data_IF_738766927070
#
_entry.id   IF_738766927070
#
_cell.length_a   1.000
_cell.length_b   1.000
_cell.length_c   1.000
_cell.angle_alpha   90.00
_cell.angle_beta   90.00
_cell.angle_gamma   90.00
#
_symmetry.space_group_name_H-M   'P 1'
#
loop_
_entity.id
_entity.type
_entity.pdbx_description
1 polymer ?
#
# COMPACT_ATOMS: atom_id res chain seq x y z
N UNK A 1 4.32 1.70 -5.30
CA UNK A 1 4.27 1.21 -6.62
C UNK A 1 4.27 0.89 -7.70
N UNK A 2 5.40 1.80 -8.43
CA UNK A 2 5.92 2.12 -9.71
C UNK A 2 4.40 1.23 -10.83
N UNK A 3 3.25 2.16 -11.47
CA UNK A 3 2.46 1.64 -12.35
C UNK A 3 1.19 0.90 -11.86
N UNK A 4 1.16 1.02 -10.16
CA UNK A 4 -0.56 1.47 -9.86
C UNK A 4 -1.42 2.65 -10.22
N UNK A 5 -2.50 1.66 -10.60
CA UNK A 5 -3.68 2.66 -11.18
C UNK A 5 -4.83 3.10 -9.77
N UNK A 6 -4.72 2.18 -8.92
CA UNK A 6 -5.82 2.34 -8.09
C UNK A 6 -5.55 3.75 -7.28
N UNK A 7 -6.18 4.62 -6.68
CA UNK A 7 -6.31 6.11 -6.50
C UNK A 7 -5.62 5.72 -4.86
N UNK A 8 -4.69 6.68 -4.50
CA UNK A 8 -4.18 6.57 -2.79
C UNK A 8 -5.40 7.39 -1.95
N UNK A 9 -5.90 5.92 -0.73
CA UNK A 9 -7.18 7.08 0.00
C UNK A 9 -6.66 6.84 1.55
N UNK A 10 -5.35 6.71 1.25
CA UNK A 10 -4.77 6.47 3.04
C UNK A 10 -3.38 7.40 3.00
N UNK A 11 -2.82 7.95 3.75
CA UNK A 11 -1.32 8.63 3.98
C UNK A 11 -0.91 8.17 5.39
N UNK A 12 0.22 7.53 5.14
CA UNK A 12 0.77 7.15 6.26
C UNK A 12 2.44 8.26 6.40
N UNK A 13 2.23 8.55 7.92
CA UNK A 13 3.68 9.40 8.11
C UNK A 13 4.62 8.57 9.23
N UNK A 14 5.99 8.36 8.54
CA UNK A 14 6.93 7.92 9.38
C UNK A 14 7.57 8.58 10.44
N UNK A 15 7.88 8.14 11.45
CA UNK A 15 8.97 8.90 12.58
C UNK A 15 10.12 9.57 11.44
N UNK A 16 10.47 9.42 10.69
CA UNK A 16 11.21 10.45 10.04
C UNK A 16 10.68 11.38 9.09
N UNK A 17 9.16 11.17 9.53
CA UNK A 17 8.78 12.75 8.84
C UNK A 17 8.04 12.54 7.14
N UNK A 18 8.63 11.61 7.04
CA UNK A 18 8.37 10.69 5.09
C UNK A 18 6.49 10.47 4.97
N UNK A 19 6.14 11.13 4.06
CA UNK A 19 4.50 10.73 3.78
C UNK A 19 4.49 9.67 2.39
N UNK A 20 3.79 8.61 2.78
CA UNK A 20 3.68 7.42 2.35
C UNK A 20 2.25 7.24 1.98
N UNK A 21 1.82 7.04 0.46
CA UNK A 21 0.50 6.97 0.38
C UNK A 21 0.38 5.20 0.15
N UNK A 22 -0.99 5.29 0.16
CA UNK A 22 -1.40 3.36 0.74
C UNK A 22 -2.79 3.24 0.19
N UNK A 23 -3.25 2.16 0.49
CA UNK A 23 -4.51 1.44 -0.22
C UNK A 23 -5.41 0.89 1.45
N UNK A 24 -6.16 1.60 1.78
CA UNK A 24 -6.62 0.98 3.02
C UNK A 24 -7.19 -0.79 2.65
N UNK A 25 -7.60 -0.97 1.41
CA UNK A 25 -8.65 -2.12 0.87
C UNK A 25 -7.06 -3.17 1.05
N UNK A 26 -5.87 -2.63 0.80
CA UNK A 26 -4.54 -3.30 0.68
C UNK A 26 -4.10 -3.86 2.13
N UNK A 27 -4.46 -2.97 3.12
CA UNK A 27 -3.83 -3.01 4.11
C UNK A 27 -5.37 -3.85 5.35
N UNK A 28 -6.08 -3.93 4.94
CA UNK A 28 -7.34 -4.93 5.50
C UNK A 28 -6.88 -6.34 5.04
N UNK A 29 -6.69 -6.39 3.65
CA UNK A 29 -6.43 -7.23 2.88
C UNK A 29 -5.13 -8.40 3.16
N UNK A 30 -4.01 -7.76 3.74
CA UNK A 30 -2.43 -8.37 3.87
C UNK A 30 -2.04 -8.22 5.04
N UNK A 31 -2.83 -7.60 5.72
CA UNK A 31 -2.32 -7.43 7.89
C UNK A 31 -3.21 -7.32 8.47
N UNK A 32 -3.17 -8.52 9.38
CA UNK A 32 -3.68 -8.45 10.49
C UNK A 32 -3.65 -7.10 11.91
N UNK A 33 -2.57 -6.20 11.02
CA UNK A 33 -2.24 -5.26 12.19
C UNK A 33 -3.09 -3.94 11.77
N UNK A 34 -3.20 -4.06 10.79
CA UNK A 34 -4.44 -2.30 10.54
C UNK A 34 -6.10 -2.85 10.40
N UNK A 35 -6.76 -1.84 11.04
CA UNK A 35 -8.41 -2.04 10.69
C UNK A 35 -8.99 -2.64 9.42
N UNK A 36 -10.13 -2.59 9.51
CA UNK A 36 -11.00 -2.77 8.00
C UNK A 36 -11.20 -1.46 7.52
N UNK A 37 -11.11 -1.63 6.23
CA UNK A 37 -10.81 -0.22 5.31
C UNK A 37 -12.20 0.90 5.65
N UNK A 38 -13.47 0.03 5.97
CA UNK A 38 -14.19 1.03 6.63
C UNK A 38 -14.57 1.52 7.50
N UNK A 39 -13.74 0.99 8.64
CA UNK A 39 -13.41 1.66 9.96
C UNK A 39 -12.41 2.89 9.88
N UNK A 40 -12.24 3.45 9.05
CA UNK A 40 -11.34 4.79 9.08
C UNK A 40 -12.09 5.57 8.26
N UNK A 41 -12.42 6.38 8.88
CA UNK A 41 -13.78 7.60 8.49
C UNK A 41 -12.33 8.88 8.51
N UNK A 42 -11.33 9.17 8.76
CA UNK A 42 -10.60 10.15 8.38
C UNK A 42 -9.26 9.95 7.57
N UNK A 43 -9.15 10.21 6.74
CA UNK A 43 -8.55 9.68 5.66
C UNK A 43 -7.37 11.79 5.01
N UNK A 44 -8.13 12.61 5.60
CA UNK A 44 -7.21 13.94 5.71
C UNK A 44 -6.39 14.10 6.35
N UNK A 45 -6.10 13.43 7.48
CA UNK A 45 -4.87 13.37 8.27
C UNK A 45 -3.97 12.27 7.77
N UNK A 46 -2.58 12.68 7.68
CA UNK A 46 -1.96 11.15 7.74
C UNK A 46 -1.59 10.71 9.18
N UNK A 47 -1.79 9.56 9.20
CA UNK A 47 -1.76 8.24 10.29
C UNK A 47 -0.05 8.13 10.74
N UNK A 48 0.40 8.67 11.56
CA UNK A 48 1.64 8.65 12.24
C UNK A 48 2.00 7.23 12.74
N UNK A 49 2.62 6.56 12.37
CA UNK A 49 3.61 5.10 12.42
C UNK A 49 4.86 5.69 13.00
N UNK A 50 5.45 4.70 14.45
CA UNK A 50 6.44 4.19 14.82
C UNK A 50 7.92 4.13 13.76
N UNK A 51 7.25 3.34 13.21
CA UNK A 51 8.47 2.80 11.88
C UNK A 51 9.02 4.15 10.93
N UNK A 52 10.26 3.60 10.47
CA UNK A 52 10.96 4.36 9.52
C UNK A 52 10.28 4.66 8.11
N UNK A 53 10.84 5.63 7.21
CA UNK A 53 10.01 5.67 6.01
C UNK A 53 10.87 4.22 5.47
N UNK A 54 11.87 3.77 5.26
CA UNK A 54 12.36 2.61 4.44
C UNK A 54 11.52 1.47 5.06
N UNK A 55 11.26 1.41 6.69
CA UNK A 55 10.68 0.00 7.09
C UNK A 55 9.34 0.19 6.70
N UNK A 56 8.61 1.50 6.18
CA UNK A 56 6.90 1.37 5.97
C UNK A 56 7.41 1.65 4.35
N UNK A 57 8.09 1.81 3.28
CA UNK A 57 8.23 1.36 1.82
C UNK A 57 8.15 -0.11 1.81
N UNK A 58 8.80 -1.05 3.01
CA UNK A 58 9.23 -2.31 2.80
C UNK A 58 8.06 -2.90 3.00
N UNK A 59 7.15 -2.55 4.08
CA UNK A 59 5.51 -3.39 4.12
C UNK A 59 5.15 -3.35 3.28
N UNK A 60 4.40 -1.83 2.89
CA UNK A 60 3.46 -1.71 1.73
C UNK A 60 4.04 -1.82 0.28
N UNK A 61 5.26 -2.23 0.05
CA UNK A 61 5.79 -3.68 -0.75
C UNK A 61 4.91 -4.95 -0.82
N UNK A 62 5.48 -5.21 0.15
CA UNK A 62 4.66 -6.44 0.19
C UNK A 62 2.86 -6.94 0.68
N UNK A 63 2.35 -5.58 0.65
CA UNK A 63 1.14 -5.27 1.03
C UNK A 63 0.56 -5.01 -0.60
N UNK A 64 1.08 -4.19 -1.40
CA UNK A 64 0.79 -4.19 -2.54
C UNK A 64 0.93 -5.40 -3.49
N UNK A 65 -0.23 -6.50 -3.95
CA UNK A 65 -0.14 -6.99 -4.99
C UNK A 65 -0.23 -5.73 -6.38
N UNK A 66 0.45 -6.06 -7.41
CA UNK A 66 0.56 -5.47 -8.23
C UNK A 66 -0.72 -6.55 -8.95
N UNK A 67 -1.70 -6.50 -9.89
CA UNK A 67 -2.52 -7.08 -10.54
C UNK A 67 -1.62 -8.46 -11.42
N UNK A 68 -1.53 -9.42 -10.69
CA UNK A 68 -0.86 -10.76 -11.50
C UNK A 68 -1.69 -10.29 -13.28
N UNK A 69 -1.02 -9.80 -13.45
CA UNK A 69 -0.78 -9.97 -15.34
C UNK A 69 -1.29 -11.36 -15.64
N UNK A 70 -2.50 -11.80 -16.71
CA UNK A 70 -2.65 -13.59 -16.68
C UNK A 70 -1.59 -13.27 -17.77
N UNK A 71 -0.89 -14.27 -17.56
CA UNK A 71 0.34 -15.16 -18.49
C UNK A 71 0.45 -14.67 -19.66
N UNK A 72 -0.63 -14.24 -20.48
CA UNK A 72 -1.28 -13.96 -21.68
C UNK A 72 -0.38 -12.55 -22.31
N UNK A 73 0.80 -12.20 -21.70
CA UNK A 73 1.83 -11.11 -22.65
C UNK A 73 3.22 -11.52 -22.78
N UNK A 74 3.86 -13.15 -22.04
CA UNK A 74 4.80 -13.85 -22.51
C UNK A 74 4.76 -14.54 -23.86
N UNK A 75 4.29 -14.13 -25.30
CA UNK A 75 4.73 -15.08 -26.35
C UNK A 75 6.19 -15.54 -26.08
N UNK A 76 5.98 -17.02 -25.69
CA UNK A 76 7.46 -17.45 -25.94
C UNK A 76 7.23 -17.55 -27.38
N UNK A 77 8.29 -16.85 -28.25
CA UNK A 77 8.59 -17.07 -29.37
C UNK A 77 9.51 -17.84 -29.36
N UNK A 78 9.24 -18.88 -30.48
CA UNK A 78 10.09 -20.21 -30.85
C UNK A 78 10.38 -19.79 -32.12
#
# INVERSE_FOLDING_TARGET
VSGCQIPVDLVLQSSDKVLIGTHKANLEAWSDGFPSANSVDNTHEPVDLTETAEILKLLMQGMHKTRFTPWATLSCDT
#
